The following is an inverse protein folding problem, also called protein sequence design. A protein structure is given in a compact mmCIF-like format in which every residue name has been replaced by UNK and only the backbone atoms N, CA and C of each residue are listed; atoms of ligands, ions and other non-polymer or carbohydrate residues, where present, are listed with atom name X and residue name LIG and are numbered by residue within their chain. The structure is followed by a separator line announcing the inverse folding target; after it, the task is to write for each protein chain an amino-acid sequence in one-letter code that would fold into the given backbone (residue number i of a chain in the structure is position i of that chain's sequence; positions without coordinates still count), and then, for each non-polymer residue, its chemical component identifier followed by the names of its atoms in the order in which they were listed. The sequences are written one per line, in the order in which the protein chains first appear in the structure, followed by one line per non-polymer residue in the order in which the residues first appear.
data_IF_373437804617
#
_entry.id   IF_373437804617
#
_cell.length_a   1.000
_cell.length_b   1.000
_cell.length_c   1.000
_cell.angle_alpha   90.00
_cell.angle_beta   90.00
_cell.angle_gamma   90.00
#
_symmetry.space_group_name_H-M   'P 1'
#
loop_
_entity.id
_entity.type
_entity.pdbx_description
1 polymer ?
#
# COMPACT_ATOMS: atom_id res chain seq x y z
N UNK A 1 -39.08 -52.01 44.64
CA UNK A 1 -39.38 -50.69 44.67
C UNK A 1 -38.85 -49.39 44.65
N UNK A 2 -38.63 -49.03 43.09
CA UNK A 2 -37.94 -47.32 42.76
C UNK A 2 -36.74 -47.18 43.27
N UNK A 3 -35.77 -47.32 42.54
CA UNK A 3 -34.47 -46.20 42.67
C UNK A 3 -34.73 -45.30 41.28
N UNK A 4 -34.76 -43.98 41.21
CA UNK A 4 -34.50 -43.34 39.90
C UNK A 4 -33.97 -41.57 40.85
N UNK A 5 -32.89 -41.56 40.82
CA UNK A 5 -32.08 -40.05 40.76
C UNK A 5 -32.14 -39.47 39.73
N UNK A 6 -32.57 -37.62 39.68
CA UNK A 6 -32.36 -37.31 38.54
C UNK A 6 -30.79 -36.46 38.52
N UNK A 7 -30.48 -36.87 37.03
CA UNK A 7 -29.33 -36.30 36.78
C UNK A 7 -29.23 -35.45 35.78
N UNK A 8 -30.01 -34.77 35.40
CA UNK A 8 -30.84 -34.30 34.44
C UNK A 8 -30.18 -32.47 34.63
N UNK A 9 -30.43 -31.78 35.32
CA UNK A 9 -30.20 -30.64 35.50
C UNK A 9 -29.15 -29.71 35.64
N UNK A 10 -28.16 -30.65 36.04
CA UNK A 10 -26.35 -30.16 36.96
C UNK A 10 -25.99 -29.95 35.60
N UNK A 11 -25.84 -30.98 34.47
CA UNK A 11 -25.16 -30.96 33.43
C UNK A 11 -25.36 -29.71 32.23
N UNK A 12 -26.95 -29.66 32.29
CA UNK A 12 -27.21 -27.80 31.47
C UNK A 12 -26.80 -26.71 31.97
N UNK A 13 -26.54 -26.66 33.62
CA UNK A 13 -26.59 -25.49 34.25
C UNK A 13 -25.17 -25.61 34.18
N UNK A 14 -23.84 -26.45 33.95
CA UNK A 14 -22.34 -26.34 33.93
C UNK A 14 -22.01 -26.00 32.26
N UNK A 15 -23.06 -26.41 31.41
CA UNK A 15 -22.74 -26.01 30.03
C UNK A 15 -22.84 -24.75 29.26
N UNK A 16 -24.17 -24.23 30.27
CA UNK A 16 -24.85 -23.12 30.32
C UNK A 16 -23.35 -21.87 31.23
N UNK A 17 -22.91 -22.12 32.06
CA UNK A 17 -21.72 -21.44 32.78
C UNK A 17 -20.40 -21.43 31.96
N UNK A 18 -20.37 -22.88 30.78
CA UNK A 18 -18.96 -22.68 30.20
C UNK A 18 -19.66 -21.47 29.28
N UNK A 19 -20.66 -21.60 28.68
CA UNK A 19 -20.90 -20.77 27.12
C UNK A 19 -20.73 -19.43 27.62
N UNK A 20 -20.79 -18.79 28.82
CA UNK A 20 -20.71 -17.89 29.41
C UNK A 20 -19.12 -17.06 29.62
N UNK A 21 -18.78 -18.09 29.99
CA UNK A 21 -17.34 -17.71 30.20
C UNK A 21 -16.82 -17.64 29.22
N UNK A 22 -17.40 -18.89 28.40
CA UNK A 22 -16.31 -18.47 26.61
C UNK A 22 -16.70 -17.17 26.06
N UNK A 23 -18.07 -16.81 26.15
CA UNK A 23 -18.30 -15.99 25.31
C UNK A 23 -17.79 -14.58 26.17
N UNK A 24 -17.60 -14.28 27.34
CA UNK A 24 -16.56 -13.02 28.36
C UNK A 24 -14.81 -13.20 27.69
N UNK A 25 -14.67 -14.44 27.62
CA UNK A 25 -13.11 -14.81 27.02
C UNK A 25 -12.83 -14.53 25.51
N UNK A 26 -13.72 -14.46 24.54
CA UNK A 26 -14.02 -14.08 23.23
C UNK A 26 -14.05 -12.40 23.09
N UNK A 27 -14.78 -11.79 23.99
CA UNK A 27 -14.82 -10.65 24.16
C UNK A 27 -13.67 -10.24 24.77
N UNK A 28 -12.64 -10.84 25.11
CA UNK A 28 -11.85 -10.08 25.80
C UNK A 28 -10.80 -10.27 24.81
N UNK A 29 -10.35 -11.39 23.94
CA UNK A 29 -9.82 -11.32 22.85
C UNK A 29 -10.25 -10.66 21.24
N UNK A 30 -11.07 -10.16 21.24
CA UNK A 30 -11.51 -9.03 20.31
C UNK A 30 -11.18 -7.67 20.61
N UNK A 31 -10.45 -7.46 21.62
CA UNK A 31 -9.92 -5.83 21.76
C UNK A 31 -8.08 -5.93 21.42
N UNK A 32 -7.91 -6.61 20.78
CA UNK A 32 -6.87 -6.65 19.53
C UNK A 32 -6.94 -6.77 18.26
N UNK A 33 -8.29 -5.59 17.90
CA UNK A 33 -8.11 -5.62 16.29
C UNK A 33 -6.95 -4.73 15.85
N UNK A 34 -6.00 -4.84 14.78
CA UNK A 34 -5.20 -4.01 14.26
C UNK A 34 -5.76 -2.92 13.54
N UNK A 35 -5.46 -1.25 14.59
CA UNK A 35 -6.17 -0.58 13.85
C UNK A 35 -5.45 -0.18 12.11
N UNK A 36 -5.73 -0.53 11.27
CA UNK A 36 -5.27 -0.05 10.28
C UNK A 36 -5.58 1.07 10.31
N UNK A 37 -4.61 1.97 10.62
CA UNK A 37 -4.34 3.63 10.31
C UNK A 37 -3.93 3.23 8.68
N UNK A 38 -4.68 3.36 7.59
CA UNK A 38 -4.80 4.12 6.07
C UNK A 38 -3.65 4.56 6.26
N UNK A 39 -2.78 4.01 5.75
CA UNK A 39 -1.41 5.00 5.51
C UNK A 39 -1.44 5.87 4.10
N UNK A 40 -2.76 6.77 4.05
CA UNK A 40 -2.68 7.92 3.13
C UNK A 40 -1.56 8.60 3.28
N UNK A 41 -0.98 9.12 3.98
CA UNK A 41 -0.27 10.06 4.10
C UNK A 41 1.24 9.68 3.39
N UNK A 42 1.39 8.51 3.87
CA UNK A 42 2.79 8.12 3.50
C UNK A 42 2.74 7.37 1.78
N UNK A 43 1.96 7.12 1.46
CA UNK A 43 1.64 7.08 0.32
C UNK A 43 2.24 8.02 -0.49
N UNK A 44 0.97 9.57 -0.22
CA UNK A 44 1.17 10.36 -1.14
C UNK A 44 2.91 11.28 -1.06
N UNK A 45 3.41 11.26 0.19
CA UNK A 45 4.72 11.67 0.45
C UNK A 45 5.60 10.87 -0.63
N UNK A 46 5.27 9.57 -0.52
CA UNK A 46 6.36 8.92 -1.53
C UNK A 46 6.24 8.54 -2.81
N UNK A 47 4.81 8.92 -3.38
CA UNK A 47 4.30 9.48 -5.07
C UNK A 47 5.03 10.23 -5.14
N UNK A 48 4.67 11.45 -4.10
CA UNK A 48 5.31 12.90 -4.35
C UNK A 48 6.76 12.83 -4.53
N UNK A 49 7.95 12.28 -3.68
CA UNK A 49 9.17 11.54 -3.65
C UNK A 49 9.30 11.33 -5.23
N UNK A 50 8.59 10.14 -5.24
CA UNK A 50 8.58 9.11 -6.92
C UNK A 50 8.85 10.17 -8.05
N UNK A 51 8.12 10.64 -8.39
CA UNK A 51 7.42 11.90 -8.95
C UNK A 51 8.80 12.66 -9.63
N UNK A 52 9.36 13.55 -8.15
CA UNK A 52 10.24 13.81 -8.44
C UNK A 52 11.79 13.52 -8.98
N UNK A 53 12.08 12.17 -8.43
CA UNK A 53 12.99 11.00 -8.79
C UNK A 53 12.88 10.53 -10.34
N UNK A 54 11.37 10.66 -10.88
CA UNK A 54 11.27 10.06 -12.76
C UNK A 54 11.98 11.48 -13.07
N UNK A 55 11.62 12.29 -12.90
CA UNK A 55 11.95 13.56 -13.49
C UNK A 55 13.59 13.96 -13.74
N UNK A 56 14.17 13.52 -12.57
CA UNK A 56 15.43 14.06 -12.46
C UNK A 56 15.96 12.87 -13.08
N UNK A 57 15.51 11.78 -12.88
CA UNK A 57 16.43 10.82 -13.78
C UNK A 57 16.62 10.66 -15.19
N UNK A 58 15.39 11.56 -15.98
CA UNK A 58 14.79 11.76 -17.48
C UNK A 58 15.87 12.77 -17.58
N UNK A 59 16.39 13.75 -16.76
CA UNK A 59 16.84 14.61 -17.35
C UNK A 59 18.31 14.43 -17.22
N UNK A 60 18.70 13.53 -15.99
CA UNK A 60 20.16 13.18 -15.82
C UNK A 60 20.63 12.30 -17.40
N UNK A 61 19.61 11.75 -18.15
CA UNK A 61 19.69 10.86 -18.84
C UNK A 61 19.53 11.43 -20.25
N UNK A 62 18.99 12.87 -20.34
CA UNK A 62 18.99 13.90 -21.40
C UNK A 62 20.61 14.75 -21.71
N UNK A 63 21.09 14.56 -20.08
CA UNK A 63 22.74 15.34 -19.74
C UNK A 63 23.47 14.55 -20.82
N UNK A 64 23.63 13.14 -20.81
CA UNK A 64 24.41 12.07 -21.51
C UNK A 64 24.87 12.59 -22.63
N UNK A 65 26.02 12.72 -22.90
CA UNK A 65 27.01 13.09 -23.70
C UNK A 65 26.41 12.77 -25.35
N UNK A 66 26.26 10.84 -25.04
CA UNK A 66 25.91 10.11 -26.41
C UNK A 66 24.54 10.44 -26.45
N UNK A 67 23.28 10.61 -25.77
CA UNK A 67 21.74 11.14 -25.90
C UNK A 67 22.05 12.57 -26.74
N UNK A 68 22.46 13.44 -25.87
CA UNK A 68 22.45 14.41 -26.94
C UNK A 68 23.21 15.00 -28.13
N UNK A 69 24.25 13.56 -28.26
CA UNK A 69 24.51 13.35 -29.70
C UNK A 69 23.55 12.92 -30.44
N UNK A 70 23.18 11.75 -29.96
CA UNK A 70 22.12 11.37 -31.02
C UNK A 70 20.55 12.14 -30.76
N UNK A 71 19.99 12.91 -29.97
CA UNK A 71 19.38 13.97 -30.47
C UNK A 71 19.29 15.40 -31.49
N UNK A 72 20.72 15.16 -31.49
CA UNK A 72 21.26 16.28 -32.71
C UNK A 72 21.45 15.54 -34.16
N UNK A 73 21.44 14.64 -33.92
CA UNK A 73 21.36 13.62 -35.25
C UNK A 73 20.34 14.21 -35.87
N UNK A 74 19.19 13.77 -34.90
CA UNK A 74 18.04 13.37 -35.23
C UNK A 74 17.04 15.00 -35.92
N UNK A 75 18.11 16.01 -35.59
CA UNK A 75 17.38 17.30 -35.61
C UNK A 75 16.83 18.11 -34.43
N UNK A 76 17.05 17.15 -33.45
CA UNK A 76 16.45 17.88 -31.98
C UNK A 76 17.44 18.66 -31.23
N UNK A 77 17.13 19.66 -30.79
CA UNK A 77 17.66 20.51 -29.62
C UNK A 77 17.90 19.91 -28.28
N UNK A 78 18.81 19.63 -27.94
CA UNK A 78 18.80 19.34 -26.17
C UNK A 78 18.01 19.99 -25.75
N UNK A 79 18.40 20.84 -25.47
CA UNK A 79 17.27 21.62 -24.69
C UNK A 79 15.78 22.06 -24.76
N UNK A 80 15.34 21.46 -25.99
CA UNK A 80 13.81 21.28 -26.54
C UNK A 80 13.22 19.90 -26.15
N UNK A 81 14.48 18.87 -25.59
CA UNK A 81 13.93 17.94 -25.55
C UNK A 81 13.59 17.82 -23.51
N UNK A 82 14.46 18.86 -23.34
CA UNK A 82 14.37 19.03 -21.86
C UNK A 82 13.58 19.49 -21.36
N UNK A 83 12.87 21.20 -22.09
CA UNK A 83 12.13 21.86 -22.29
C UNK A 83 10.33 20.79 -22.36
N UNK A 84 10.30 20.11 -23.44
CA UNK A 84 9.41 19.01 -23.36
C UNK A 84 9.08 18.36 -22.30
N UNK A 85 10.07 17.78 -21.81
CA UNK A 85 10.30 16.78 -20.19
C UNK A 85 9.85 17.44 -19.32
N UNK A 86 10.11 18.78 -19.30
CA UNK A 86 9.06 20.14 -18.00
C UNK A 86 8.31 20.14 -18.31
N UNK A 87 6.97 20.35 -19.56
CA UNK A 87 6.19 20.51 -19.61
C UNK A 87 5.48 19.67 -19.61
N UNK A 88 5.91 18.47 -19.74
CA UNK A 88 5.29 16.78 -19.19
C UNK A 88 4.41 16.95 -17.38
N UNK A 89 3.24 16.02 -17.83
CA UNK A 89 2.76 15.80 -16.58
C UNK A 89 3.40 14.75 -15.95
N UNK A 90 3.46 14.57 -14.16
CA UNK A 90 4.04 13.06 -13.95
C UNK A 90 3.58 11.84 -14.46
N UNK A 91 2.34 11.86 -14.46
CA UNK A 91 1.90 10.31 -15.19
C UNK A 91 3.08 10.49 -16.92
N UNK A 92 3.07 11.36 -17.67
CA UNK A 92 3.94 10.78 -18.78
C UNK A 92 5.31 11.25 -18.72
N UNK A 93 5.73 11.57 -17.52
CA UNK A 93 7.42 11.15 -16.97
C UNK A 93 7.65 10.14 -16.84
N UNK A 94 6.67 9.53 -15.86
CA UNK A 94 6.61 8.11 -15.01
C UNK A 94 6.52 6.80 -16.49
N UNK A 95 5.55 7.03 -17.38
CA UNK A 95 5.49 6.50 -18.45
C UNK A 95 7.09 6.16 -19.08
N UNK A 96 7.08 7.53 -19.01
CA UNK A 96 8.24 7.58 -20.59
C UNK A 96 9.65 6.71 -19.68
N UNK A 97 10.07 6.98 -18.04
CA UNK A 97 10.78 6.52 -17.45
C UNK A 97 10.63 4.97 -17.76
N UNK A 98 9.62 4.20 -17.54
CA UNK A 98 9.13 3.09 -17.80
C UNK A 98 9.38 1.99 -19.00
N UNK A 99 9.69 3.34 -20.09
CA UNK A 99 9.91 3.13 -21.73
C UNK A 99 11.40 3.07 -22.12
N UNK A 100 11.84 3.36 -21.44
CA UNK A 100 13.75 3.45 -21.47
C UNK A 100 14.41 2.34 -20.57
#
# INVERSE_FOLDING_TARGET
MSNTQPFHTDFKRRFQRLGLVLSLLAMFFAQIAPLQASMVGNAELLQQAQQRLDRQQLLAMLDRAEVRRQLTEMGVAPEMAKQRVANMTDAEVAQLNRNL
#
